data_IF_832386215131
#
_entry.id   IF_832386215131
#
_cell.length_a   1.000
_cell.length_b   1.000
_cell.length_c   1.000
_cell.angle_alpha   90.00
_cell.angle_beta   90.00
_cell.angle_gamma   90.00
#
_symmetry.space_group_name_H-M   'P 1'
#
loop_
_entity.id
_entity.type
_entity.pdbx_description
1 polymer ?
#
# COMPACT_ATOMS: atom_id res chain seq x y z
N UNK A 1 5.93 1.30 -30.35
CA UNK A 1 5.94 -0.06 -29.55
C UNK A 1 6.49 0.79 -28.18
N UNK A 2 5.88 0.56 -26.95
CA UNK A 2 6.40 1.00 -25.84
C UNK A 2 7.09 -0.92 -25.57
N UNK A 3 8.26 -0.97 -24.38
CA UNK A 3 8.76 -2.17 -24.04
C UNK A 3 7.74 -3.52 -23.55
N UNK A 4 6.71 -2.55 -22.48
CA UNK A 4 5.83 -3.68 -22.20
C UNK A 4 4.67 -3.70 -23.24
N UNK A 5 4.70 -3.48 -24.34
CA UNK A 5 3.13 -3.54 -25.36
C UNK A 5 3.76 -4.84 -25.81
N UNK A 6 5.23 -5.54 -26.13
CA UNK A 6 5.80 -6.07 -26.79
C UNK A 6 6.21 -7.74 -25.73
N UNK A 7 6.19 -7.12 -24.31
CA UNK A 7 6.15 -8.69 -23.75
C UNK A 7 4.58 -8.73 -23.25
N UNK A 8 3.56 -8.00 -23.03
CA UNK A 8 1.94 -8.14 -23.05
C UNK A 8 1.43 -8.84 -24.05
N UNK A 9 1.58 -8.94 -25.35
CA UNK A 9 1.73 -9.83 -26.40
C UNK A 9 1.99 -10.92 -26.43
N UNK A 10 3.64 -11.36 -25.82
CA UNK A 10 4.26 -12.69 -25.73
C UNK A 10 3.01 -13.61 -24.20
N UNK A 11 2.52 -12.35 -23.26
CA UNK A 11 2.16 -13.14 -22.73
C UNK A 11 0.31 -13.46 -22.77
N UNK A 12 0.35 -12.89 -23.97
CA UNK A 12 -1.12 -13.35 -24.61
C UNK A 12 -1.39 -14.33 -25.47
N UNK A 13 -0.54 -14.57 -26.17
CA UNK A 13 0.20 -15.78 -27.32
C UNK A 13 0.19 -17.27 -26.38
N UNK A 14 0.74 -16.95 -24.63
CA UNK A 14 1.42 -17.77 -24.46
C UNK A 14 0.10 -19.06 -23.77
N UNK A 15 -1.01 -18.62 -24.26
CA UNK A 15 -2.55 -18.98 -23.45
C UNK A 15 -3.02 -19.86 -24.25
N UNK A 16 -1.87 -19.11 -25.91
CA UNK A 16 -2.99 -20.53 -27.03
C UNK A 16 -1.91 -21.12 -27.30
N UNK A 17 -0.60 -20.88 -27.37
CA UNK A 17 0.29 -21.39 -27.82
C UNK A 17 1.63 -21.90 -27.24
N UNK A 18 2.32 -22.97 -27.49
CA UNK A 18 3.76 -23.07 -26.69
C UNK A 18 4.85 -22.46 -27.27
N UNK A 19 5.54 -21.66 -26.98
CA UNK A 19 6.60 -21.13 -27.51
C UNK A 19 8.00 -21.13 -26.73
N UNK A 20 9.04 -21.50 -27.69
CA UNK A 20 10.12 -21.77 -26.86
C UNK A 20 11.11 -20.00 -26.86
N UNK A 21 11.71 -20.25 -25.62
CA UNK A 21 12.45 -19.01 -25.45
C UNK A 21 12.86 -17.98 -26.78
N UNK A 22 13.13 -18.77 -27.83
CA UNK A 22 14.30 -17.76 -28.98
C UNK A 22 12.44 -17.22 -29.57
N UNK A 23 11.35 -18.04 -29.55
CA UNK A 23 10.39 -17.55 -30.21
C UNK A 23 9.68 -16.77 -29.32
N UNK A 24 9.72 -16.19 -28.36
CA UNK A 24 9.12 -15.17 -27.63
C UNK A 24 10.11 -14.29 -27.75
N UNK A 25 11.26 -14.48 -27.97
CA UNK A 25 12.45 -13.44 -27.86
C UNK A 25 11.67 -12.78 -29.27
N UNK A 26 11.64 -13.48 -30.50
CA UNK A 26 11.42 -13.49 -31.39
C UNK A 26 10.08 -12.31 -31.82
N UNK A 27 9.14 -12.66 -31.14
CA UNK A 27 7.38 -12.04 -31.01
C UNK A 27 7.64 -10.69 -30.53
N UNK A 28 8.75 -10.69 -29.32
CA UNK A 28 8.94 -9.13 -28.80
C UNK A 28 10.31 -8.20 -29.63
N UNK A 29 10.58 -8.80 -30.52
CA UNK A 29 11.27 -8.19 -31.75
C UNK A 29 12.69 -7.81 -30.60
N UNK A 30 13.10 -8.60 -29.99
CA UNK A 30 14.36 -8.64 -28.84
C UNK A 30 15.01 -9.42 -29.10
N UNK A 31 16.37 -9.57 -28.54
CA UNK A 31 17.39 -10.78 -28.30
C UNK A 31 16.97 -11.41 -27.24
N UNK A 32 17.04 -12.99 -27.35
CA UNK A 32 16.71 -13.77 -26.07
C UNK A 32 17.08 -13.09 -24.71
N UNK A 33 18.85 -12.61 -24.58
CA UNK A 33 19.20 -12.45 -23.38
C UNK A 33 18.58 -10.76 -22.97
N UNK A 34 18.15 -10.03 -23.45
CA UNK A 34 17.23 -8.78 -23.27
C UNK A 34 15.71 -9.75 -22.87
N UNK A 35 15.69 -9.78 -23.53
CA UNK A 35 13.89 -10.41 -23.42
C UNK A 35 13.98 -10.94 -21.83
N UNK A 36 14.23 -12.09 -21.81
CA UNK A 36 14.40 -12.85 -20.26
C UNK A 36 14.46 -11.80 -19.54
N UNK A 37 15.10 -11.14 -19.30
CA UNK A 37 15.33 -9.82 -18.30
C UNK A 37 14.59 -8.92 -18.20
N UNK A 38 13.76 -8.20 -19.69
CA UNK A 38 12.42 -7.48 -19.66
C UNK A 38 11.17 -8.37 -19.06
N UNK A 39 11.28 -9.09 -19.21
CA UNK A 39 9.85 -10.68 -19.26
C UNK A 39 10.10 -10.48 -17.48
N UNK A 40 11.30 -10.91 -17.21
CA UNK A 40 11.78 -11.03 -15.62
C UNK A 40 11.02 -9.83 -14.51
N UNK A 41 11.90 -9.20 -15.63
CA UNK A 41 11.39 -7.65 -14.33
C UNK A 41 9.89 -7.25 -14.27
N UNK A 42 9.02 -7.13 -15.41
CA UNK A 42 7.58 -6.56 -15.80
C UNK A 42 6.73 -7.39 -15.20
N UNK A 43 6.93 -9.06 -15.58
CA UNK A 43 6.21 -9.80 -15.40
C UNK A 43 6.10 -10.77 -14.10
N UNK A 44 7.53 -10.49 -13.06
CA UNK A 44 8.07 -10.79 -11.77
C UNK A 44 8.26 -12.14 -11.52
N UNK A 45 8.71 -13.02 -12.76
CA UNK A 45 9.00 -13.94 -13.28
C UNK A 45 10.10 -14.76 -14.53
N UNK A 46 10.95 -15.73 -14.27
CA UNK A 46 11.56 -15.98 -15.68
C UNK A 46 10.11 -16.37 -16.62
N UNK A 47 10.34 -16.04 -17.90
CA UNK A 47 10.10 -16.49 -18.64
C UNK A 47 9.77 -17.68 -19.26
N UNK A 48 10.33 -18.75 -19.27
CA UNK A 48 9.99 -20.41 -19.21
C UNK A 48 9.43 -20.82 -18.36
N UNK A 49 9.52 -20.76 -16.89
CA UNK A 49 9.16 -20.64 -15.47
C UNK A 49 7.28 -20.41 -15.51
N UNK A 50 7.15 -19.00 -16.24
CA UNK A 50 5.70 -18.67 -16.34
C UNK A 50 4.89 -19.61 -17.17
N UNK A 51 5.66 -19.53 -18.79
CA UNK A 51 5.17 -20.19 -19.66
C UNK A 51 4.45 -21.83 -18.94
N UNK A 52 5.84 -22.07 -18.31
CA UNK A 52 5.27 -24.06 -17.29
C UNK A 52 4.17 -23.62 -16.63
N UNK A 53 4.12 -22.83 -15.34
CA UNK A 53 3.25 -22.20 -14.91
C UNK A 53 1.67 -22.17 -15.09
N UNK A 54 1.69 -21.32 -16.50
CA UNK A 54 0.27 -21.33 -17.83
C UNK A 54 -0.04 -22.67 -18.29
N UNK A 55 0.99 -23.36 -18.55
CA UNK A 55 0.63 -25.00 -19.34
C UNK A 55 -0.19 -25.70 -17.69
N UNK A 56 0.25 -25.79 -16.83
CA UNK A 56 -0.17 -26.37 -15.29
C UNK A 56 -1.66 -25.92 -15.20
N UNK A 57 -2.25 -24.85 -15.23
CA UNK A 57 -3.36 -23.95 -15.35
C UNK A 57 -3.73 -24.94 -15.89
N UNK A 58 -3.78 -24.57 -17.28
CA UNK A 58 -4.07 -25.28 -18.67
C UNK A 58 -4.64 -27.04 -17.87
N UNK A 59 -3.49 -27.50 -17.30
CA UNK A 59 -3.78 -28.91 -17.36
C UNK A 59 -4.49 -29.44 -16.48
N UNK A 60 -4.82 -28.12 -14.83
CA UNK A 60 -5.85 -28.73 -13.94
C UNK A 60 -7.38 -28.89 -14.56
N UNK A 61 -7.52 -27.66 -15.92
CA UNK A 61 -8.91 -27.64 -16.45
C UNK A 61 -9.22 -28.73 -17.16
N UNK A 62 -8.09 -29.21 -18.24
CA UNK A 62 -8.54 -30.63 -18.63
C UNK A 62 -8.85 -31.69 -17.88
N UNK A 63 -7.77 -31.79 -16.48
CA UNK A 63 -7.94 -33.06 -15.63
C UNK A 63 -8.98 -33.33 -14.81
N UNK A 64 -10.21 -31.97 -14.67
CA UNK A 64 -11.65 -32.15 -14.27
C UNK A 64 -12.78 -32.25 -15.17
N UNK A 65 -12.00 -31.68 -16.66
CA UNK A 65 -12.97 -30.95 -17.31
C UNK A 65 -13.49 -32.56 -18.22
N UNK A 66 -12.98 -33.11 -18.39
CA UNK A 66 -12.09 -34.29 -19.38
C UNK A 66 -11.86 -35.74 -18.95
N UNK A 67 -12.50 -36.53 -19.70
CA UNK A 67 -12.13 -38.17 -19.45
C UNK A 67 -10.95 -38.30 -20.15
N UNK A 68 -9.91 -37.46 -20.83
CA UNK A 68 -8.93 -37.73 -21.25
C UNK A 68 -7.58 -38.46 -20.63
N UNK A 69 -6.94 -39.19 -21.29
CA UNK A 69 -5.51 -39.75 -20.56
C UNK A 69 -5.05 -38.95 -20.00
N UNK A 70 -3.88 -39.14 -18.49
CA UNK A 70 -3.10 -38.01 -18.31
C UNK A 70 -1.98 -37.88 -19.39
N UNK A 71 -1.34 -38.62 -19.87
CA UNK A 71 -0.48 -38.65 -20.95
C UNK A 71 -1.14 -37.86 -22.04
N UNK A 72 -2.40 -37.76 -22.47
CA UNK A 72 -2.62 -37.60 -23.77
C UNK A 72 -3.12 -36.05 -23.48
N UNK A 73 -3.13 -35.17 -22.53
CA UNK A 73 -3.01 -34.07 -21.84
C UNK A 73 -1.49 -33.93 -21.70
N UNK A 74 -0.34 -34.31 -21.20
CA UNK A 74 0.71 -33.83 -20.95
C UNK A 74 1.51 -34.09 -22.38
N UNK A 75 1.15 -34.72 -23.20
CA UNK A 75 1.28 -34.92 -24.55
C UNK A 75 0.90 -33.35 -25.38
N UNK A 76 -0.41 -33.14 -25.87
CA UNK A 76 -1.29 -31.96 -26.14
C UNK A 76 -0.49 -30.89 -25.35
N UNK A 77 -0.33 -30.62 -23.99
CA UNK A 77 0.52 -29.09 -23.41
C UNK A 77 2.19 -29.16 -24.26
N UNK A 78 2.32 -30.43 -24.80
CA UNK A 78 3.95 -30.11 -25.19
C UNK A 78 5.17 -30.83 -24.23
N UNK A 79 4.62 -31.21 -23.23
CA UNK A 79 5.26 -32.00 -22.23
C UNK A 79 5.95 -33.34 -23.15
N UNK A 80 7.81 -33.56 -22.68
CA UNK A 80 8.27 -34.96 -23.44
C UNK A 80 7.47 -36.26 -23.30
N UNK A 81 6.85 -36.35 -21.71
CA UNK A 81 6.44 -37.54 -20.65
C UNK A 81 5.65 -37.24 -19.83
N UNK A 82 4.78 -38.22 -19.54
CA UNK A 82 4.28 -38.65 -18.11
C UNK A 82 5.04 -37.93 -16.70
N UNK A 83 6.44 -38.40 -17.12
CA UNK A 83 7.13 -38.39 -15.28
C UNK A 83 7.70 -36.73 -15.68
N UNK A 84 7.93 -36.43 -16.62
CA UNK A 84 8.44 -35.03 -16.63
C UNK A 84 6.82 -33.98 -16.18
N UNK A 85 5.55 -34.15 -16.59
CA UNK A 85 4.10 -33.66 -16.33
C UNK A 85 4.11 -34.03 -15.21
N UNK A 86 4.15 -35.00 -14.70
CA UNK A 86 4.04 -35.35 -13.20
C UNK A 86 4.78 -34.92 -12.13
N UNK A 87 5.76 -34.55 -12.39
CA UNK A 87 6.78 -34.18 -11.42
C UNK A 87 6.89 -32.40 -11.30
N UNK A 88 6.58 -31.82 -12.88
CA UNK A 88 5.98 -30.34 -12.61
C UNK A 88 5.09 -29.68 -11.89
N UNK A 89 3.37 -30.79 -12.04
CA UNK A 89 2.49 -30.93 -11.64
C UNK A 89 2.31 -30.89 -10.35
N UNK A 90 3.37 -31.80 -8.89
CA UNK A 90 3.21 -32.39 -8.31
C UNK A 90 4.40 -30.90 -7.48
N UNK A 91 5.19 -30.34 -8.19
CA UNK A 91 5.94 -29.48 -7.83
C UNK A 91 5.34 -27.94 -7.54
N UNK A 92 4.39 -28.00 -9.02
CA UNK A 92 3.61 -26.49 -8.44
C UNK A 92 2.79 -26.62 -7.55
N UNK A 93 2.11 -27.81 -7.72
CA UNK A 93 0.79 -28.09 -6.51
C UNK A 93 0.65 -28.53 -5.14
N UNK A 94 1.55 -29.50 -5.42
CA UNK A 94 1.81 -30.45 -3.82
C UNK A 94 1.35 -31.78 -4.28
N UNK A 95 0.41 -32.36 -5.30
CA UNK A 95 -0.29 -32.89 -5.73
C UNK A 95 -0.12 -33.86 -6.78
N UNK A 96 -0.03 -34.75 -7.42
CA UNK A 96 0.06 -35.87 -8.56
C UNK A 96 -1.40 -35.75 -9.42
N UNK A 97 -1.10 -35.16 -10.79
CA UNK A 97 -2.31 -35.15 -12.10
C UNK A 97 -3.55 -36.26 -11.49
N UNK A 98 -3.05 -37.34 -11.50
CA UNK A 98 -3.87 -38.41 -11.00
C UNK A 98 -4.38 -38.32 -9.32
N UNK A 99 -3.68 -37.63 -8.51
CA UNK A 99 -4.51 -37.35 -7.29
C UNK A 99 -5.41 -36.65 -7.10
N UNK A 100 -5.32 -35.28 -7.96
CA UNK A 100 -5.89 -34.32 -8.36
C UNK A 100 -7.10 -34.42 -9.11
N UNK A 101 -6.91 -35.46 -9.99
CA UNK A 101 -8.14 -35.87 -11.11
C UNK A 101 -9.28 -36.86 -9.94
N UNK A 102 -8.41 -37.42 -8.97
CA UNK A 102 -9.68 -38.16 -8.54
C UNK A 102 -9.77 -37.46 -7.16
N UNK A 103 -9.61 -36.29 -6.43
CA UNK A 103 -10.28 -35.83 -5.30
C UNK A 103 -9.85 -33.91 -6.23
N UNK A 104 -10.58 -33.85 -6.80
CA UNK A 104 -10.35 -32.01 -7.01
C UNK A 104 -9.96 -31.10 -5.62
N UNK A 105 -9.49 -30.25 -5.97
CA UNK A 105 -9.24 -29.29 -4.63
C UNK A 105 -9.23 -27.67 -5.06
N UNK A 106 -9.59 -27.10 -4.56
CA UNK A 106 -9.08 -25.76 -5.38
C UNK A 106 -7.48 -25.18 -5.48
N UNK A 107 -6.64 -24.67 -6.52
CA UNK A 107 -5.99 -24.63 -6.83
C UNK A 107 -5.30 -23.09 -6.87
N UNK A 108 -4.34 -22.61 -6.44
CA UNK A 108 -3.63 -21.17 -6.51
C UNK A 108 -2.93 -21.40 -8.06
N UNK A 109 -3.35 -20.52 -8.93
CA UNK A 109 -2.74 -21.00 -10.08
C UNK A 109 -1.87 -19.31 -10.34
N UNK A 110 -0.81 -19.67 -11.53
CA UNK A 110 0.14 -18.64 -11.96
C UNK A 110 -1.07 -17.73 -12.51
N UNK A 111 -1.81 -16.50 -12.25
CA UNK A 111 -2.17 -15.58 -13.19
C UNK A 111 -1.48 -15.32 -14.60
N UNK A 112 -2.51 -14.89 -15.22
CA UNK A 112 -2.24 -14.34 -16.85
C UNK A 112 -1.64 -13.20 -16.28
N UNK A 113 -0.25 -12.95 -16.59
CA UNK A 113 0.08 -11.46 -16.17
C UNK A 113 -0.36 -10.21 -17.50
N UNK A 114 -0.74 -9.18 -16.79
CA UNK A 114 -1.29 -7.95 -16.95
C UNK A 114 -0.22 -6.88 -16.88
N UNK A 115 0.96 -7.04 -17.75
CA UNK A 115 1.95 -5.84 -17.84
C UNK A 115 1.02 -4.53 -18.11
N UNK A 116 -0.14 -4.25 -18.48
CA UNK A 116 -0.23 -2.99 -19.24
C UNK A 116 -1.49 -2.35 -17.60
N UNK A 117 -1.52 -3.29 -16.45
CA UNK A 117 -2.11 -2.40 -15.41
C UNK A 117 -0.77 -1.67 -14.78
N UNK A 118 0.30 -1.40 -14.65
CA UNK A 118 1.46 -0.79 -14.52
C UNK A 118 1.48 0.48 -15.32
N UNK A 119 0.52 0.56 -16.11
CA UNK A 119 0.57 1.90 -17.37
C UNK A 119 -0.90 2.48 -17.12
N UNK A 120 -2.01 1.93 -16.63
CA UNK A 120 -3.50 2.34 -16.71
C UNK A 120 -3.61 3.65 -15.47
N UNK A 121 -4.13 4.36 -15.55
CA UNK A 121 -4.57 4.85 -14.93
C UNK A 121 -6.18 4.86 -14.32
N UNK A 122 -6.09 4.43 -13.04
CA UNK A 122 -7.86 4.24 -12.54
C UNK A 122 -8.50 5.61 -11.68
N UNK A 123 -9.13 6.40 -12.58
CA UNK A 123 -9.46 7.68 -11.83
C UNK A 123 -10.71 7.22 -10.31
N UNK A 124 -10.84 8.10 -9.74
CA UNK A 124 -11.79 7.74 -8.72
C UNK A 124 -13.01 8.08 -9.29
N UNK A 125 -13.69 7.38 -8.27
CA UNK A 125 -15.81 7.35 -9.07
C UNK A 125 -15.86 6.78 -10.90
N UNK A 126 -14.26 7.24 -11.44
CA UNK A 126 -14.89 6.69 -12.94
C UNK A 126 -14.60 4.80 -13.02
N UNK A 127 -15.61 3.89 -13.45
CA UNK A 127 -15.50 2.57 -13.84
C UNK A 127 -14.48 2.31 -14.58
N UNK A 128 -13.63 1.99 -14.68
CA UNK A 128 -12.56 1.14 -15.85
C UNK A 128 -13.25 -0.05 -16.42
N UNK A 129 -12.83 -0.86 -17.40
CA UNK A 129 -13.47 -2.16 -18.23
C UNK A 129 -11.64 -2.50 -18.49
N UNK A 130 -11.47 -3.49 -17.71
CA UNK A 130 -10.23 -3.83 -17.73
C UNK A 130 -10.07 -5.21 -18.26
N UNK A 131 -10.01 -6.04 -19.59
CA UNK A 131 -10.42 -7.49 -19.99
C UNK A 131 -11.75 -7.42 -19.79
N UNK A 132 -12.23 -8.64 -19.25
CA UNK A 132 -13.84 -9.00 -19.09
C UNK A 132 -14.15 -9.00 -17.42
N UNK A 133 -13.50 -7.74 -16.59
CA UNK A 133 -14.00 -7.00 -15.86
C UNK A 133 -14.18 -5.66 -15.53
N UNK A 134 -15.35 -5.32 -14.70
CA UNK A 134 -15.63 -3.89 -14.37
C UNK A 134 -14.76 -3.78 -12.78
N UNK A 135 -14.10 -2.36 -12.85
CA UNK A 135 -13.04 -1.81 -11.73
C UNK A 135 -13.64 -0.66 -11.13
N UNK A 136 -14.30 -0.36 -10.00
CA UNK A 136 -14.08 1.15 -9.54
C UNK A 136 -13.53 1.31 -8.38
N UNK A 137 -12.90 2.45 -8.02
CA UNK A 137 -12.13 2.66 -7.02
C UNK A 137 -13.29 4.18 -6.21
N UNK A 138 -13.43 4.20 -5.18
CA UNK A 138 -14.31 5.02 -4.50
C UNK A 138 -13.33 5.13 -3.07
N UNK A 139 -13.55 6.80 -2.83
CA UNK A 139 -13.42 6.63 -1.07
C UNK A 139 -15.22 6.61 -0.21
N UNK A 140 -15.31 6.16 0.33
CA UNK A 140 -16.42 5.89 1.28
C UNK A 140 -16.14 5.27 3.42
N UNK A 141 -17.15 6.41 3.50
CA UNK A 141 -17.34 6.03 5.09
C UNK A 141 -18.10 5.24 5.79
N UNK A 142 -17.83 3.94 6.58
CA UNK A 142 -19.08 3.30 7.20
C UNK A 142 -19.42 3.86 8.37
N UNK A 143 -20.92 4.16 8.38
CA UNK A 143 -21.09 5.19 9.54
C UNK A 143 -22.01 3.97 10.67
N UNK A 144 -22.03 2.44 9.95
CA UNK A 144 -22.31 1.94 11.04
C UNK A 144 -22.05 0.65 11.17
N UNK A 145 -20.84 0.29 12.24
CA UNK A 145 -20.50 -1.02 12.15
C UNK A 145 -21.70 -2.41 11.47
N UNK A 146 -20.90 -3.57 10.98
CA UNK A 146 -21.39 -4.24 10.71
C UNK A 146 -20.32 -5.64 10.88
N UNK A 147 -21.36 -6.87 11.62
CA UNK A 147 -20.85 -7.41 12.25
C UNK A 147 -21.27 -8.78 11.74
N UNK A 148 -19.80 -10.23 10.98
CA UNK A 148 -20.52 -10.89 10.26
C UNK A 148 -19.93 -12.14 11.66
N UNK A 149 -20.38 -13.15 11.33
CA UNK A 149 -20.24 -14.53 12.04
C UNK A 149 -19.48 -15.46 11.05
N UNK A 150 -18.20 -16.43 11.85
CA UNK A 150 -17.83 -17.49 10.53
C UNK A 150 -16.49 -17.85 11.53
N UNK A 151 -15.80 -18.60 10.77
CA UNK A 151 -14.24 -19.32 11.20
C UNK A 151 -13.16 -18.64 10.82
N UNK A 152 -11.94 -18.68 11.20
CA UNK A 152 -11.02 -17.99 11.34
C UNK A 152 -9.43 -19.12 11.03
N UNK A 153 -9.01 -19.25 9.78
CA UNK A 153 -7.90 -20.24 9.47
C UNK A 153 -6.22 -19.33 9.60
N UNK A 154 -5.15 -19.52 9.34
CA UNK A 154 -4.19 -19.32 9.08
C UNK A 154 -4.30 -19.40 7.29
N UNK A 155 -3.33 -18.19 7.07
CA UNK A 155 -2.89 -18.06 5.17
C UNK A 155 -1.62 -18.39 5.11
N UNK A 156 -1.23 -19.17 4.29
CA UNK A 156 0.67 -19.23 4.10
C UNK A 156 0.96 -18.24 3.05
N UNK A 157 1.93 -18.03 2.98
CA UNK A 157 2.80 -16.69 2.26
C UNK A 157 2.21 -17.22 0.89
N UNK A 158 1.99 -17.98 -0.01
CA UNK A 158 2.19 -18.39 -1.41
C UNK A 158 0.20 -17.82 -1.40
N UNK A 159 -0.86 -18.45 -0.31
CA UNK A 159 -1.90 -17.72 -0.69
C UNK A 159 -2.04 -15.78 -0.43
N UNK A 160 -0.89 -14.99 -0.07
CA UNK A 160 -0.44 -13.70 0.10
C UNK A 160 0.30 -13.24 -1.54
N UNK A 161 0.59 -13.94 -2.47
CA UNK A 161 1.51 -13.66 -3.36
C UNK A 161 0.49 -12.71 -4.38
N UNK A 162 -0.97 -12.78 -4.56
CA UNK A 162 -1.52 -12.16 -5.74
C UNK A 162 -1.41 -12.54 -6.99
N UNK A 163 -1.71 -13.93 -6.75
CA UNK A 163 -1.82 -15.29 -7.94
C UNK A 163 -0.56 -15.02 -8.26
N UNK A 164 0.63 -15.24 -7.99
CA UNK A 164 1.85 -15.54 -8.09
C UNK A 164 2.53 -16.77 -7.91
N UNK A 165 2.21 -17.32 -6.90
CA UNK A 165 2.41 -18.35 -6.44
C UNK A 165 1.80 -19.93 -6.70
N UNK A 166 1.90 -20.89 -6.90
CA UNK A 166 1.23 -22.05 -7.18
C UNK A 166 0.97 -22.71 -6.03
N UNK A 167 -0.05 -23.39 -5.68
CA UNK A 167 0.00 -24.74 -4.24
C UNK A 167 -2.03 -25.07 -4.32
N UNK A 168 -1.84 -25.59 -3.60
CA UNK A 168 -3.22 -25.51 -3.04
C UNK A 168 -4.02 -24.20 -2.20
N UNK A 169 -5.10 -23.90 -2.37
CA UNK A 169 -5.53 -22.66 -1.69
C UNK A 169 -6.18 -22.79 -0.75
N UNK A 170 -5.03 -22.29 0.57
CA UNK A 170 -6.17 -22.27 1.84
C UNK A 170 -7.04 -21.47 1.96
N UNK A 171 -7.27 -19.92 1.21
CA UNK A 171 -8.35 -19.49 1.69
C UNK A 171 -9.80 -20.10 1.03
N UNK A 172 -9.58 -20.84 0.12
CA UNK A 172 -10.27 -21.66 -0.83
C UNK A 172 -10.86 -22.96 0.10
N UNK A 173 -10.01 -23.63 0.72
CA UNK A 173 -10.53 -25.02 1.54
C UNK A 173 -10.98 -24.00 2.68
N UNK A 174 -11.14 -22.64 2.95
CA UNK A 174 -11.35 -21.87 4.40
C UNK A 174 -12.90 -21.71 3.97
N UNK A 175 -13.27 -21.31 2.95
CA UNK A 175 -14.27 -20.92 2.15
C UNK A 175 -14.93 -22.53 1.94
N UNK A 176 -14.72 -23.39 1.57
CA UNK A 176 -15.03 -24.68 2.14
C UNK A 176 -15.56 -25.49 2.91
N UNK A 177 -14.73 -25.09 3.92
CA UNK A 177 -15.48 -25.29 5.42
C UNK A 177 -16.41 -24.75 6.15
N UNK A 178 -16.78 -23.50 5.64
CA UNK A 178 -17.86 -22.77 5.83
C UNK A 178 -19.03 -22.94 5.62
N UNK A 179 -18.37 -23.30 4.20
CA UNK A 179 -20.13 -23.44 3.42
C UNK A 179 -20.76 -24.72 3.68
N UNK A 180 -20.06 -25.59 4.08
CA UNK A 180 -20.03 -26.96 4.34
C UNK A 180 -21.40 -27.13 5.48
N UNK A 181 -20.97 -25.71 6.69
CA UNK A 181 -21.74 -25.45 8.42
C UNK A 181 -22.33 -24.93 7.90
N UNK A 182 -22.63 -23.86 6.60
CA UNK A 182 -23.22 -22.65 6.64
C UNK A 182 -23.76 -22.94 5.09
N UNK A 183 -25.45 -23.06 4.87
CA UNK A 183 -25.84 -22.60 3.29
C UNK A 183 -25.27 -21.12 3.08
N UNK A 184 -24.82 -21.30 1.65
CA UNK A 184 -24.66 -19.71 0.97
C UNK A 184 -25.23 -18.92 1.26
N UNK A 185 -25.52 -17.87 1.12
CA UNK A 185 -26.09 -16.56 1.24
C UNK A 185 -25.73 -15.01 0.22
N UNK A 186 -26.70 -14.40 0.69
CA UNK A 186 -26.75 -12.86 -0.79
C UNK A 186 -25.27 -12.08 0.41
N UNK A 187 -24.93 -12.04 0.82
CA UNK A 187 -23.91 -11.14 2.16
C UNK A 187 -23.00 -11.87 2.61
N UNK A 188 -21.56 -12.38 2.08
CA UNK A 188 -20.67 -12.79 3.06
C UNK A 188 -18.68 -12.37 2.82
N UNK A 189 -18.41 -12.57 3.53
CA UNK A 189 -17.17 -11.57 3.72
C UNK A 189 -16.00 -12.65 4.06
N UNK A 190 -14.77 -12.07 3.65
CA UNK A 190 -13.73 -12.46 3.59
C UNK A 190 -12.51 -11.29 3.61
N UNK A 191 -11.76 -11.36 5.19
CA UNK A 191 -11.25 -10.78 5.95
C UNK A 191 -9.82 -10.90 6.11
N UNK A 192 -9.03 -10.62 5.26
CA UNK A 192 -7.30 -11.11 5.66
C UNK A 192 -6.90 -9.68 6.75
N UNK A 193 -5.80 -10.58 7.13
CA UNK A 193 -5.59 -9.19 8.52
C UNK A 193 -4.07 -9.87 8.54
N UNK A 194 -3.24 -8.73 8.15
CA UNK A 194 -2.08 -8.33 7.93
C UNK A 194 -1.52 -8.11 9.48
N UNK A 195 -0.27 -9.41 9.79
CA UNK A 195 0.37 -9.34 10.65
C UNK A 195 1.87 -8.36 10.63
N UNK A 196 2.01 -7.25 11.42
CA UNK A 196 3.10 -6.61 11.53
C UNK A 196 4.95 -7.07 11.80
N UNK A 197 4.90 -8.20 12.26
CA UNK A 197 5.90 -8.86 12.50
C UNK A 197 6.39 -10.14 11.29
N UNK A 198 7.72 -10.14 11.14
CA UNK A 198 8.28 -10.89 10.33
C UNK A 198 8.31 -12.24 9.89
N UNK A 199 8.04 -12.99 10.80
CA UNK A 199 7.69 -13.97 11.29
C UNK A 199 5.65 -14.91 11.29
N UNK A 200 5.29 -14.00 11.05
CA UNK A 200 3.49 -14.22 11.75
C UNK A 200 2.75 -14.25 10.43
N UNK A 201 2.01 -16.07 10.18
CA UNK A 201 1.27 -16.07 9.12
C UNK A 201 -0.01 -14.88 9.27
N UNK A 202 -0.33 -14.43 8.41
CA UNK A 202 -1.47 -14.28 7.93
C UNK A 202 -2.72 -14.78 8.56
N UNK A 203 -3.33 -14.06 8.92
CA UNK A 203 -5.05 -14.73 9.46
C UNK A 203 -6.22 -14.29 8.01
N UNK A 204 -7.13 -15.06 7.86
CA UNK A 204 -8.07 -15.11 7.06
C UNK A 204 -9.34 -15.12 7.46
N UNK A 205 -10.25 -14.65 8.01
CA UNK A 205 -11.83 -15.16 8.53
C UNK A 205 -12.66 -14.81 7.62
N UNK A 206 -13.72 -16.03 7.19
CA UNK A 206 -14.91 -16.18 6.33
C UNK A 206 -16.05 -16.33 6.95
N UNK A 207 -16.92 -15.39 6.69
CA UNK A 207 -18.27 -15.41 7.25
C UNK A 207 -19.43 -15.15 6.86
N UNK A 208 -20.59 -15.11 7.22
CA UNK A 208 -21.85 -13.67 6.85
C UNK A 208 -22.54 -13.22 8.32
N UNK A 209 -23.93 -12.63 7.64
CA UNK A 209 -24.17 -11.27 8.67
C UNK A 209 -24.88 -12.32 9.52
N UNK A 210 -24.91 -13.57 9.95
CA UNK A 210 -26.27 -14.08 10.99
C UNK A 210 -24.97 -15.20 11.92
N UNK A 211 -25.73 -15.24 13.15
CA UNK A 211 -24.83 -16.23 13.92
C UNK A 211 -25.02 -17.67 13.72
N UNK A 212 -24.15 -18.48 13.20
CA UNK A 212 -24.46 -20.01 12.85
C UNK A 212 -24.14 -21.03 13.50
N UNK A 213 -24.80 -21.75 13.92
CA UNK A 213 -24.18 -23.14 14.80
C UNK A 213 -23.14 -23.75 14.82
N UNK A 214 -21.79 -23.40 14.89
CA UNK A 214 -20.34 -23.89 14.48
C UNK A 214 -19.64 -22.79 13.63
N UNK A 215 -19.89 -21.07 13.89
CA UNK A 215 -19.46 -19.96 14.02
C UNK A 215 -18.71 -19.70 15.54
N UNK A 216 -17.30 -19.78 15.55
CA UNK A 216 -16.75 -19.44 16.96
C UNK A 216 -16.57 -18.10 16.93
N UNK A 217 -16.18 -17.60 15.23
CA UNK A 217 -15.42 -16.28 15.55
C UNK A 217 -16.48 -15.35 15.20
N UNK A 218 -15.94 -14.43 15.30
CA UNK A 218 -17.50 -12.86 14.70
C UNK A 218 -15.98 -11.40 14.36
N UNK A 219 -15.94 -11.11 13.11
CA UNK A 219 -15.71 -9.97 13.01
C UNK A 219 -16.26 -8.90 12.58
N UNK A 220 -16.05 -7.70 13.26
CA UNK A 220 -17.05 -6.77 12.99
C UNK A 220 -15.91 -5.55 11.78
N UNK A 221 -16.56 -5.51 10.81
CA UNK A 221 -16.27 -4.57 9.96
C UNK A 221 -16.31 -3.17 11.01
N UNK A 222 -15.39 -1.94 11.52
CA UNK A 222 -15.76 -0.83 12.42
C UNK A 222 -16.09 0.71 11.82
N UNK A 223 -16.84 1.13 11.62
CA UNK A 223 -17.04 2.43 11.66
C UNK A 223 -15.88 3.32 11.54
N UNK A 224 -15.80 3.89 10.10
CA UNK A 224 -14.53 4.72 9.58
C UNK A 224 -14.43 4.67 7.84
N UNK A 225 -13.04 5.27 7.52
CA UNK A 225 -13.23 5.88 6.51
C UNK A 225 -12.81 4.51 5.63
N UNK A 226 -12.89 4.15 4.22
CA UNK A 226 -12.23 3.43 3.45
C UNK A 226 -11.91 3.45 1.70
N UNK A 227 -11.10 2.98 1.10
CA UNK A 227 -11.17 2.97 0.21
C UNK A 227 -11.66 1.44 -0.15
N UNK A 228 -12.80 1.67 -0.97
CA UNK A 228 -13.72 0.83 -1.92
C UNK A 228 -12.93 0.33 -3.20
N UNK A 229 -12.90 -0.38 -3.53
CA UNK A 229 -12.75 -1.32 -4.76
C UNK A 229 -13.78 -2.07 -5.27
N UNK A 230 -14.89 -1.59 -6.05
CA UNK A 230 -15.84 -2.21 -6.68
C UNK A 230 -15.84 -2.99 -7.78
N UNK A 231 -16.42 -4.66 -7.81
CA UNK A 231 -15.47 -5.17 -8.96
C UNK A 231 -16.76 -6.24 -9.60
N UNK A 232 -16.86 -6.40 -11.09
CA UNK A 232 -17.79 -7.11 -11.95
C UNK A 232 -16.94 -8.01 -12.78
N UNK A 233 -17.45 -9.31 -12.73
CA UNK A 233 -16.66 -9.98 -13.68
C UNK A 233 -17.59 -11.03 -14.34
N UNK A 234 -17.77 -11.56 -15.37
CA UNK A 234 -18.51 -12.71 -16.06
C UNK A 234 -19.03 -13.91 -15.30
N UNK A 235 -18.35 -14.28 -14.27
CA UNK A 235 -18.60 -15.14 -13.85
C UNK A 235 -17.95 -15.15 -12.02
N UNK A 236 -18.89 -15.84 -11.49
CA UNK A 236 -17.81 -16.07 -10.45
C UNK A 236 -16.62 -16.53 -9.84
N UNK A 237 -16.17 -17.65 -10.62
CA UNK A 237 -15.30 -18.38 -10.43
C UNK A 237 -14.10 -17.15 -11.60
N UNK A 238 -14.46 -16.42 -12.52
CA UNK A 238 -13.68 -15.36 -12.94
C UNK A 238 -13.05 -14.20 -12.17
N UNK A 239 -14.42 -14.19 -11.10
CA UNK A 239 -14.48 -13.01 -10.27
C UNK A 239 -13.28 -13.31 -8.90
N UNK A 240 -13.00 -14.68 -8.65
CA UNK A 240 -12.37 -15.32 -7.52
C UNK A 240 -11.08 -15.57 -7.72
N UNK A 241 -10.95 -16.02 -9.26
CA UNK A 241 -9.82 -16.93 -9.95
C UNK A 241 -9.07 -15.50 -9.90
N UNK A 242 -9.58 -14.66 -10.76
CA UNK A 242 -8.44 -13.90 -11.89
C UNK A 242 -8.97 -12.18 -11.46
N UNK A 243 -10.20 -11.55 -10.99
CA UNK A 243 -9.94 -10.26 -11.50
C UNK A 243 -10.23 -9.86 -9.90
N UNK A 244 -10.19 -10.48 -8.67
CA UNK A 244 -9.87 -10.00 -7.29
C UNK A 244 -8.13 -9.95 -7.47
N UNK A 245 -7.65 -10.74 -8.27
CA UNK A 245 -5.54 -10.71 -7.84
C UNK A 245 -5.57 -9.24 -8.77
N UNK A 246 -6.59 -9.21 -9.90
CA UNK A 246 -5.88 -7.76 -10.78
C UNK A 246 -6.39 -6.66 -9.98
N UNK A 247 -7.54 -6.49 -9.01
CA UNK A 247 -8.29 -5.58 -8.48
C UNK A 247 -7.01 -4.56 -7.18
N UNK A 248 -6.61 -6.45 -7.03
CA UNK A 248 -5.14 -5.91 -5.65
C UNK A 248 -4.12 -5.16 -6.10
N UNK A 249 -3.74 -5.45 -7.41
CA UNK A 249 -2.77 -4.51 -7.97
C UNK A 249 -2.70 -3.65 -8.07
N UNK A 250 -4.15 -2.82 -8.89
CA UNK A 250 -4.45 -1.83 -9.23
C UNK A 250 -4.89 -0.76 -7.83
N UNK A 251 -5.42 -1.51 -7.02
CA UNK A 251 -5.36 -1.04 -5.63
C UNK A 251 -4.07 -0.47 -5.11
N UNK A 252 -2.55 -1.64 -5.05
CA UNK A 252 -1.56 -1.36 -4.20
C UNK A 252 -0.83 -0.15 -5.57
N UNK A 253 -1.33 0.27 -6.65
CA UNK A 253 -0.93 1.44 -7.46
C UNK A 253 -1.61 2.69 -6.85
N UNK A 254 -3.16 2.21 -6.85
CA UNK A 254 -3.79 3.51 -6.82
C UNK A 254 -3.74 4.37 -5.40
N UNK A 255 -3.05 3.41 -4.34
CA UNK A 255 -3.16 3.84 -2.83
C UNK A 255 -1.80 4.29 -2.49
N UNK A 256 -0.83 3.75 -3.53
CA UNK A 256 0.54 4.69 -3.63
C UNK A 256 0.54 6.20 -4.29
N UNK A 257 -0.26 5.81 -5.05
CA UNK A 257 -0.14 7.48 -6.03
C UNK A 257 -0.69 8.63 -4.96
N UNK A 258 -1.96 7.91 -4.13
CA UNK A 258 -2.78 8.99 -3.53
C UNK A 258 -2.36 9.19 -2.08
N UNK A 259 -1.16 8.46 -1.42
CA UNK A 259 -0.29 9.04 -0.26
C UNK A 259 -1.34 8.06 0.72
N UNK A 260 -1.76 7.10 0.63
CA UNK A 260 -3.19 6.50 1.96
C UNK A 260 -2.24 5.30 2.74
N UNK A 261 -2.33 5.71 3.62
CA UNK A 261 -1.82 5.05 4.71
C UNK A 261 -2.86 3.75 4.83
N UNK A 262 -2.91 2.68 4.81
CA UNK A 262 -4.18 1.55 5.03
C UNK A 262 -3.50 0.87 6.26
N UNK A 263 -4.95 0.87 7.08
CA UNK A 263 -5.21 -0.08 8.32
C UNK A 263 -4.51 -1.19 8.03
N UNK A 264 -5.19 -2.22 9.16
CA UNK A 264 -4.63 -3.84 9.35
C UNK A 264 -5.40 -5.00 8.46
N UNK A 265 -6.16 -4.45 7.94
CA UNK A 265 -7.06 -5.83 7.29
C UNK A 265 -7.54 -5.50 5.88
N UNK A 266 -7.64 -6.16 4.90
CA UNK A 266 -8.48 -5.76 3.63
C UNK A 266 -9.62 -7.17 3.96
N UNK A 267 -11.17 -6.63 3.51
CA UNK A 267 -12.09 -6.93 3.89
C UNK A 267 -13.03 -7.25 2.37
N UNK A 268 -13.44 -8.10 1.58
CA UNK A 268 -13.86 -8.39 0.74
C UNK A 268 -15.41 -9.05 0.76
N UNK A 269 -16.25 -8.28 0.52
CA UNK A 269 -17.78 -8.42 0.29
C UNK A 269 -18.38 -9.01 -0.56
N UNK A 270 -18.94 -10.22 -0.47
CA UNK A 270 -19.53 -11.10 -2.01
C UNK A 270 -21.27 -10.93 -1.66
N UNK A 271 -22.08 -10.53 -3.10
CA UNK A 271 -23.21 -10.17 -2.80
C UNK A 271 -24.05 -11.77 -3.19
N UNK A 272 -23.72 -12.50 -3.39
CA UNK A 272 -24.00 -14.12 -3.67
C UNK A 272 -24.38 -13.58 -5.73
N UNK A 273 -23.56 -12.99 -6.59
CA UNK A 273 -23.61 -12.58 -7.71
C UNK A 273 -22.26 -12.89 -8.05
N UNK A 274 -21.92 -12.15 -9.32
CA UNK A 274 -20.38 -12.17 -9.82
C UNK A 274 -20.08 -10.80 -9.70
N UNK A 275 -20.30 -10.24 -8.70
CA UNK A 275 -19.47 -8.65 -7.89
C UNK A 275 -19.32 -9.05 -6.74
N UNK A 276 -18.44 -8.26 -6.39
CA UNK A 276 -17.95 -8.44 -5.35
C UNK A 276 -17.30 -6.47 -4.68
N UNK A 277 -16.96 -5.86 -3.74
CA UNK A 277 -16.23 -5.15 -3.12
C UNK A 277 -15.00 -5.10 -2.11
N UNK A 278 -13.87 -5.12 -2.69
CA UNK A 278 -12.93 -5.29 -1.68
C UNK A 278 -12.60 -3.26 -0.76
N UNK A 279 -12.78 -3.47 0.52
CA UNK A 279 -12.32 -2.61 1.70
C UNK A 279 -11.02 -2.67 2.41
N UNK A 280 -10.56 -1.68 1.73
CA UNK A 280 -9.32 -1.44 2.39
C UNK A 280 -9.62 0.01 3.80
N UNK A 281 -9.29 -0.14 4.73
CA UNK A 281 -9.42 0.76 6.07
C UNK A 281 -8.26 1.86 5.64
N UNK A 282 -8.90 3.27 5.79
CA UNK A 282 -7.68 4.64 5.83
C UNK A 282 -7.21 4.64 6.91
N UNK A 283 -6.03 4.34 7.57
CA UNK A 283 -5.12 4.69 9.10
C UNK A 283 -5.11 5.97 8.57
N UNK A 284 -5.26 6.52 9.86
CA UNK A 284 -4.89 7.78 10.06
C UNK A 284 -2.91 8.23 10.04
N UNK A 285 -2.81 8.76 9.23
CA UNK A 285 -1.06 8.86 9.29
C UNK A 285 -0.29 8.99 10.70
N UNK A 286 0.47 8.39 11.31
CA UNK A 286 0.85 8.64 12.40
C UNK A 286 1.57 10.01 12.28
N UNK A 287 2.13 10.54 11.80
CA UNK A 287 2.36 12.00 11.89
C UNK A 287 1.44 12.99 12.41
N UNK A 288 0.47 12.90 11.26
CA UNK A 288 -0.86 13.80 11.03
C UNK A 288 -1.16 13.37 12.34
N UNK A 289 -1.33 12.33 12.75
CA UNK A 289 -2.32 12.36 14.15
C UNK A 289 -1.54 12.70 15.34
N UNK A 290 -0.19 12.83 15.58
CA UNK A 290 0.85 13.09 16.36
C UNK A 290 0.75 14.62 16.46
N UNK A 291 0.86 15.91 15.37
CA UNK A 291 0.73 16.65 14.95
C UNK A 291 -0.52 17.37 15.27
N UNK A 292 -1.88 16.45 15.02
CA UNK A 292 -3.31 16.74 15.82
C UNK A 292 -3.27 16.99 17.54
N UNK A 293 -2.47 16.00 18.18
CA UNK A 293 -2.36 15.63 19.44
C UNK A 293 -1.70 17.31 20.17
N UNK A 294 -0.40 17.67 19.13
CA UNK A 294 0.10 18.67 19.63
C UNK A 294 -0.68 19.74 19.62
N UNK A 295 -1.34 19.65 18.46
CA UNK A 295 -2.32 21.23 18.19
C UNK A 295 -3.10 21.32 19.47
N UNK A 296 -3.87 19.55 19.72
CA UNK A 296 -4.75 19.98 20.80
C UNK A 296 -3.81 20.55 22.32
N UNK A 297 -2.92 19.74 22.17
CA UNK A 297 -1.84 19.93 23.76
C UNK A 297 -1.72 21.36 23.73
N UNK A 298 -1.00 22.10 22.45
CA UNK A 298 -0.47 23.71 22.71
C UNK A 298 -1.96 24.24 22.64
N UNK A 299 -2.85 23.87 22.17
CA UNK A 299 -4.24 24.74 21.93
C UNK A 299 -4.02 26.31 21.93
N UNK A 300 -3.16 26.73 21.05
CA UNK A 300 -2.97 28.13 20.67
C UNK A 300 -2.79 28.14 19.41
N UNK A 301 -3.67 29.65 18.88
CA UNK A 301 -3.86 30.05 17.56
C UNK A 301 -1.79 30.18 17.15
N UNK A 302 -1.22 30.84 17.77
CA UNK A 302 -0.14 31.28 17.62
C UNK A 302 0.98 30.23 16.86
N UNK A 303 0.53 28.65 17.44
CA UNK A 303 1.17 27.81 17.38
C UNK A 303 0.85 27.63 15.96
N UNK A 304 -0.30 27.28 15.64
CA UNK A 304 -1.24 26.94 14.19
C UNK A 304 -0.68 28.14 13.54
N UNK A 305 -0.58 29.28 13.16
CA UNK A 305 -0.12 30.00 12.52
C UNK A 305 1.06 29.95 12.39
N UNK A 306 1.77 29.60 13.38
CA UNK A 306 3.74 29.79 12.87
C UNK A 306 3.53 28.58 11.66
N UNK A 307 3.40 27.40 12.09
CA UNK A 307 2.77 25.83 11.43
C UNK A 307 2.36 26.48 9.69
N UNK A 308 1.27 27.08 9.40
CA UNK A 308 0.66 27.41 8.68
C UNK A 308 2.06 28.09 7.72
N UNK A 309 2.21 29.09 8.48
CA UNK A 309 3.62 30.12 7.84
C UNK A 309 4.52 29.09 6.77
N UNK A 310 4.83 28.03 7.95
CA UNK A 310 6.13 27.22 7.88
C UNK A 310 5.89 26.72 6.69
N UNK A 311 4.80 26.05 6.50
CA UNK A 311 3.97 24.86 5.42
C UNK A 311 3.77 25.89 4.01
N UNK A 312 3.17 27.08 4.24
CA UNK A 312 3.22 27.65 3.15
C UNK A 312 4.49 28.64 2.30
N UNK A 313 4.63 29.08 3.28
CA UNK A 313 5.99 30.53 2.41
C UNK A 313 7.15 29.34 2.33
N UNK A 314 7.40 28.23 2.77
CA UNK A 314 8.93 27.63 2.37
C UNK A 314 8.40 25.95 1.67
N UNK A 315 7.26 26.03 1.88
CA UNK A 315 6.67 24.87 0.92
C UNK A 315 7.62 23.47 1.66
N UNK A 316 7.66 23.07 2.59
CA UNK A 316 8.07 21.85 3.26
C UNK A 316 6.83 21.53 4.29
N UNK A 317 7.36 20.06 5.28
CA UNK A 317 6.36 19.36 5.99
C UNK A 317 6.92 19.19 7.17
N UNK A 318 6.38 18.82 7.96
CA UNK A 318 7.14 19.08 9.32
C UNK A 318 7.52 17.68 9.25
N UNK A 319 8.74 17.64 10.37
CA UNK A 319 9.19 15.90 10.69
C UNK A 319 9.21 15.89 12.66
N UNK A 320 8.08 15.17 13.15
CA UNK A 320 8.07 14.58 14.21
C UNK A 320 9.28 14.07 14.88
N UNK A 321 9.95 14.36 16.31
CA UNK A 321 11.00 13.14 16.38
C UNK A 321 10.91 13.46 17.93
N UNK A 322 11.70 12.33 18.70
CA UNK A 322 11.70 12.73 19.96
C UNK A 322 12.80 12.64 20.60
N UNK A 323 13.38 13.78 20.70
CA UNK A 323 14.33 14.15 21.79
C UNK A 323 14.36 13.77 23.05
N UNK A 324 15.85 13.10 23.11
CA UNK A 324 16.73 12.52 24.35
C UNK A 324 17.79 13.33 24.76
N UNK A 325 17.72 14.68 24.16
CA UNK A 325 18.99 15.72 24.73
C UNK A 325 18.28 16.23 26.38
N UNK A 326 19.12 16.28 26.67
CA UNK A 326 18.95 16.92 27.92
C UNK A 326 18.40 18.40 28.08
N UNK A 327 18.52 19.23 27.19
CA UNK A 327 18.25 20.67 26.98
C UNK A 327 16.89 20.61 26.24
N UNK A 328 16.29 20.14 25.95
CA UNK A 328 14.63 19.96 25.84
C UNK A 328 14.41 18.57 25.45
N UNK A 329 13.89 17.51 26.16
CA UNK A 329 13.54 15.80 26.36
C UNK A 329 12.07 15.85 26.33
N UNK A 330 12.13 14.92 24.53
CA UNK A 330 10.34 14.58 24.21
C UNK A 330 10.21 15.00 22.92
N UNK A 331 8.96 15.12 22.60
CA UNK A 331 8.86 15.09 21.28
C UNK A 331 9.01 17.04 20.79
N UNK A 332 9.47 16.77 19.45
CA UNK A 332 9.69 18.04 18.99
C UNK A 332 9.63 18.10 17.48
N UNK A 333 9.14 19.08 16.55
CA UNK A 333 8.19 19.16 15.35
C UNK A 333 9.42 20.41 14.73
N UNK A 334 9.88 19.14 13.86
CA UNK A 334 11.39 20.34 12.83
C UNK A 334 11.09 20.56 11.20
N UNK A 335 11.09 21.40 11.05
CA UNK A 335 10.83 22.54 9.68
C UNK A 335 12.23 22.59 8.93
N UNK A 336 12.38 21.91 7.69
CA UNK A 336 13.78 21.49 7.01
C UNK A 336 13.20 22.14 5.67
N UNK A 337 13.80 22.71 5.19
CA UNK A 337 14.39 23.26 3.52
C UNK A 337 15.86 22.93 3.11
N UNK A 338 15.46 22.16 1.78
CA UNK A 338 17.02 21.72 1.32
C UNK A 338 17.87 21.42 1.97
N UNK A 339 17.14 20.35 3.27
CA UNK A 339 18.72 19.95 4.02
C UNK A 339 18.80 20.83 5.31
N UNK A 340 18.40 21.71 5.41
CA UNK A 340 18.83 23.35 6.55
C UNK A 340 17.77 23.40 7.47
N UNK A 341 17.91 23.64 8.60
CA UNK A 341 17.14 23.30 9.74
C UNK A 341 16.34 24.87 9.43
N UNK A 342 14.91 25.02 9.65
CA UNK A 342 14.37 26.56 9.94
C UNK A 342 14.13 26.92 11.40
N UNK A 343 13.52 26.00 12.12
CA UNK A 343 13.07 25.85 13.52
C UNK A 343 12.76 24.83 14.02
N UNK A 344 12.99 24.24 15.08
CA UNK A 344 12.44 23.52 15.98
C UNK A 344 11.10 23.68 17.01
N UNK A 345 9.91 23.23 16.78
CA UNK A 345 9.00 23.64 17.94
C UNK A 345 8.79 22.30 18.98
N UNK A 346 8.98 22.95 20.17
CA UNK A 346 8.78 22.03 21.49
C UNK A 346 7.16 22.49 21.82
N UNK A 347 6.07 21.48 21.24
CA UNK A 347 5.25 21.54 22.16
C UNK A 347 4.60 21.03 23.73
N UNK A 348 4.24 22.21 24.28
CA UNK A 348 4.10 21.77 25.59
C UNK A 348 2.42 22.17 26.31
N UNK A 349 2.09 21.93 27.09
CA UNK A 349 0.72 22.62 27.77
C UNK A 349 -0.10 23.97 27.72
N UNK A 350 -0.35 23.86 26.16
CA UNK A 350 -0.92 25.25 26.58
C UNK A 350 0.11 26.86 26.11
N UNK A 351 1.44 26.21 25.86
CA UNK A 351 2.12 26.94 25.28
C UNK A 351 3.11 26.67 23.91
N UNK A 352 4.38 26.71 23.46
CA UNK A 352 5.46 25.83 22.76
C UNK A 352 6.94 27.07 22.64
N UNK A 353 7.62 25.98 22.57
CA UNK A 353 9.29 26.79 22.46
C UNK A 353 9.51 26.98 20.90
N UNK A 354 9.90 27.95 20.24
CA UNK A 354 10.64 27.85 19.01
C UNK A 354 11.99 27.98 18.79
N UNK A 355 12.82 26.93 18.67
CA UNK A 355 14.30 26.89 18.67
C UNK A 355 14.58 27.32 17.17
N UNK A 356 15.03 28.51 17.06
CA UNK A 356 15.81 29.62 15.90
C UNK A 356 17.37 29.36 15.97
N UNK A 357 18.36 28.44 15.08
CA UNK A 357 19.60 28.31 15.36
C UNK A 357 20.26 29.79 14.42
N UNK A 358 20.73 30.59 15.18
CA UNK A 358 21.65 31.49 14.13
C UNK A 358 23.07 31.77 13.98
N UNK A 359 23.33 30.80 12.89
CA UNK A 359 24.68 30.80 12.69
C UNK A 359 25.70 32.05 12.21
N UNK A 360 26.75 31.40 11.87
CA UNK A 360 28.12 32.32 11.66
C UNK A 360 27.35 33.48 10.19
N UNK A 361 26.81 32.83 9.53
CA UNK A 361 26.42 33.67 8.41
C UNK A 361 25.08 34.25 8.42
N UNK A 362 24.09 33.85 9.47
CA UNK A 362 23.06 35.20 9.81
C UNK A 362 23.41 35.82 10.67
N UNK A 363 24.80 35.95 11.43
CA UNK A 363 24.93 36.89 11.87
C UNK A 363 24.76 38.12 12.75
N UNK A 364 25.54 38.80 11.52
CA UNK A 364 25.63 40.35 11.38
C UNK A 364 24.07 40.82 11.04
N UNK A 365 23.31 39.68 10.27
CA UNK A 365 21.93 40.26 9.96
C UNK A 365 21.11 39.81 11.64
N UNK A 366 21.23 39.27 11.82
CA UNK A 366 20.17 39.06 13.52
C UNK A 366 21.12 39.89 14.29
N UNK A 367 22.04 40.72 14.60
CA UNK A 367 22.74 41.76 15.23
C UNK A 367 21.63 43.17 15.01
N UNK A 368 21.79 43.46 13.53
CA UNK A 368 21.30 44.40 12.69
C UNK A 368 19.53 44.22 13.42
N UNK A 369 18.93 43.42 12.81
CA UNK A 369 17.78 42.87 13.56
C UNK A 369 17.22 43.34 15.20
N UNK A 370 18.24 42.70 16.14
CA UNK A 370 17.90 43.19 16.83
C UNK A 370 17.20 44.38 17.89
N UNK A 371 17.24 45.28 17.73
CA UNK A 371 16.91 46.52 18.26
C UNK A 371 15.40 46.57 17.88
N UNK A 372 14.68 46.23 16.80
CA UNK A 372 13.44 46.11 16.08
C UNK A 372 12.95 45.02 16.58
N UNK A 373 13.56 43.78 17.23
CA UNK A 373 12.76 42.61 17.77
C UNK A 373 12.14 42.90 19.24
N UNK A 374 10.88 42.36 19.99
CA UNK A 374 10.61 42.50 21.03
C UNK A 374 11.75 42.77 22.36
N UNK A 375 11.63 43.47 23.65
CA UNK A 375 12.50 43.23 24.51
C UNK A 375 13.00 41.82 25.17
N UNK A 376 11.77 40.93 24.86
CA UNK A 376 12.15 39.25 25.75
C UNK A 376 13.25 38.97 24.47
N UNK A 377 12.48 38.85 23.24
CA UNK A 377 13.65 38.08 22.30
C UNK A 377 14.78 38.53 22.34
N UNK A 378 15.13 40.01 22.46
CA UNK A 378 16.89 40.58 23.06
C UNK A 378 17.04 39.78 23.82
N UNK A 379 16.64 40.12 25.22
CA UNK A 379 17.34 39.36 26.46
C UNK A 379 17.52 37.66 25.89
N UNK A 380 16.95 36.61 25.13
CA UNK A 380 16.69 35.81 24.95
C UNK A 380 18.14 35.76 24.39
N UNK A 381 18.64 36.63 23.21
CA UNK A 381 19.55 36.34 22.72
C UNK A 381 20.88 36.70 23.28
N UNK A 382 20.28 37.74 23.97
CA UNK A 382 21.81 38.30 24.83
C UNK A 382 22.52 37.67 25.84
N UNK A 383 21.41 36.45 26.21
CA UNK A 383 21.74 35.49 27.28
C UNK A 383 22.26 34.42 27.07
N UNK A 384 21.92 33.83 25.65
CA UNK A 384 22.39 32.76 24.71
C UNK A 384 23.47 32.53 24.44
N UNK A 385 23.96 31.22 24.93
CA UNK A 385 25.66 31.41 24.95
C UNK A 385 26.05 30.90 23.49
N UNK A 386 27.08 31.71 22.59
CA UNK A 386 27.52 30.95 21.56
C UNK A 386 27.87 29.36 21.42
N UNK A 387 27.77 28.70 20.69
CA UNK A 387 28.03 27.36 20.81
C UNK A 387 28.65 26.77 19.47
N UNK A 388 29.96 26.32 19.05
CA UNK A 388 30.35 25.86 17.76
C UNK A 388 30.23 27.11 16.76
N UNK A 389 30.24 28.38 17.51
CA UNK A 389 29.79 29.68 15.91
C UNK A 389 28.53 30.07 16.59
N UNK A 390 27.50 29.34 17.10
CA UNK A 390 25.98 29.38 16.46
C UNK A 390 25.22 29.49 17.94
N UNK A 391 24.22 30.77 18.07
CA UNK A 391 23.33 30.80 18.77
C UNK A 391 22.31 30.17 18.64
N UNK A 392 21.50 29.38 20.01
CA UNK A 392 20.35 28.40 19.99
C UNK A 392 19.27 29.00 20.58
N UNK A 393 18.50 29.69 20.28
CA UNK A 393 17.61 30.45 20.49
C UNK A 393 16.60 29.50 20.82
N UNK A 394 16.26 29.56 22.21
CA UNK A 394 15.05 29.13 22.66
C UNK A 394 14.03 29.94 23.09
N UNK A 395 12.95 30.42 22.58
CA UNK A 395 11.63 31.35 22.30
C UNK A 395 10.41 31.25 22.90
N UNK A 396 9.76 31.55 24.05
CA UNK A 396 8.62 31.32 24.34
C UNK A 396 7.81 32.04 23.52
N UNK A 397 6.84 31.57 22.85
CA UNK A 397 6.18 32.50 22.01
C UNK A 397 4.66 32.14 22.54
N UNK A 398 4.60 33.64 23.10
CA UNK A 398 3.41 33.93 24.34
C UNK A 398 2.59 34.71 23.92
N UNK A 399 2.49 35.74 22.54
CA UNK A 399 1.87 36.55 21.81
C UNK A 399 2.46 37.02 20.82
N UNK A 400 1.69 37.08 20.00
CA UNK A 400 1.77 37.53 18.50
C UNK A 400 2.70 38.82 18.02
N UNK A 401 3.15 39.89 19.00
CA UNK A 401 4.80 40.34 18.64
C UNK A 401 6.01 39.51 18.65
N UNK A 402 5.90 38.51 19.63
CA UNK A 402 7.12 37.61 19.31
C UNK A 402 7.32 36.46 18.60
N UNK A 403 5.56 36.25 18.12
CA UNK A 403 5.61 35.44 16.88
C UNK A 403 6.44 35.94 16.01
N UNK A 404 6.14 37.08 15.45
CA UNK A 404 6.59 37.80 14.19
C UNK A 404 8.33 37.95 14.48
N UNK A 405 8.67 37.87 15.70
CA UNK A 405 10.00 38.11 15.85
C UNK A 405 10.56 36.88 15.15
N UNK A 406 10.08 35.66 15.52
CA UNK A 406 10.25 34.11 15.37
C UNK A 406 10.44 34.33 13.82
N UNK A 407 9.55 34.86 13.38
CA UNK A 407 8.99 34.36 11.69
C UNK A 407 10.64 35.27 11.36
N UNK A 408 10.61 36.34 11.44
CA UNK A 408 11.59 37.02 11.38
C UNK A 408 13.09 36.78 11.05
N UNK A 409 13.39 36.05 12.23
CA UNK A 409 14.70 35.32 12.64
C UNK A 409 14.88 34.02 11.84
N UNK A 410 13.64 33.26 11.57
CA UNK A 410 13.86 32.35 10.73
C UNK A 410 13.64 32.51 9.05
N UNK A 411 13.60 33.52 8.87
CA UNK A 411 13.57 34.56 7.42
C UNK A 411 15.26 34.99 6.88
N UNK A 412 16.01 35.15 8.01
CA UNK A 412 17.64 35.46 8.09
C UNK A 412 18.23 33.59 7.44
N UNK A 413 17.51 32.57 8.15
CA UNK A 413 18.03 31.54 7.67
C UNK A 413 18.03 30.98 6.45
N UNK A 414 16.97 31.74 5.77
CA UNK A 414 16.41 31.40 4.47
C UNK A 414 15.56 32.28 3.59
N UNK A 415 15.79 33.82 3.25
CA UNK A 415 15.21 34.23 2.20
C UNK A 415 14.11 33.82 1.36
N UNK A 416 13.01 33.84 1.65
CA UNK A 416 11.73 33.86 0.61
C UNK A 416 12.00 34.97 -0.69
N UNK A 417 12.21 34.21 -1.87
CA UNK A 417 11.70 35.28 -3.19
C UNK A 417 10.37 36.22 -2.74
N UNK A 418 10.34 37.68 -2.38
CA UNK A 418 9.46 38.00 -2.25
C UNK A 418 9.04 38.75 -0.65
N UNK A 419 10.10 38.70 0.35
CA UNK A 419 10.00 39.24 1.73
C UNK A 419 10.98 40.63 1.33
N UNK A 420 10.41 41.94 1.25
CA UNK A 420 11.54 42.56 1.37
C UNK A 420 11.63 42.95 3.14
N UNK A 421 12.63 42.62 3.90
CA UNK A 421 13.16 43.39 4.86
C UNK A 421 12.83 44.67 4.93
N UNK A 422 11.44 44.98 5.65
CA UNK A 422 10.73 46.47 5.21
C UNK A 422 11.95 47.31 6.07
N UNK A 423 12.68 48.11 5.74
CA UNK A 423 13.91 49.15 6.54
C UNK A 423 12.83 50.18 6.81
N UNK A 424 12.11 50.32 7.61
CA UNK A 424 11.78 51.43 7.69
C UNK A 424 12.50 52.87 9.06
#
# INVERSE_FOLDING_TARGET
MQAWEAIQRVVDILETDDLTIEEMAGVACLSPFYFQRLFARLVGRPAGEYAMLRKLARASDLLTETDLRILDIALQLGFSDHANFTRAFREAYGLSPQEYRSHPVRLNHCIKADVSVQHTTLEEGTPLIADDMVVQVNRRRLEKPRTFYGIEGMLPDSDLSGGRETGISAAALLWEEFHQACPMRKTEIGVLHMKQERDACATYFVGDEQPGKGNPCSFTLPVGDYVVCSLEAESFEDLIDCAIHKAMRFMQLWIKQHNIVCGKFSAELYDGTSAMELWIPVAENPAEKQMRTFSQQVNSPLFENLCSYLEETYQCKPVVEFSKCSMQYGWNIKYKKGGRSLCTLYPQDGSFLALVVIGQREAFEAELLLPFLTEYVQQVFAQTKTGIGQKWLMIEVTSTAVLEDVKQLIALRRSTKGTVVRWV
#
